data_IF_599038971994
#
_entry.id   IF_599038971994
#
_cell.length_a   1.000
_cell.length_b   1.000
_cell.length_c   1.000
_cell.angle_alpha   90.00
_cell.angle_beta   90.00
_cell.angle_gamma   90.00
#
_symmetry.space_group_name_H-M   'P 1'
#
loop_
_entity.id
_entity.type
_entity.pdbx_description
1 polymer ?
#
# COMPACT_ATOMS: atom_id res chain seq x y z
N UNK A 1 6.29 -19.49 3.28
CA UNK A 1 5.34 -18.33 3.43
C UNK A 1 5.52 -17.73 5.17
N UNK A 2 5.75 -18.59 5.93
CA UNK A 2 5.31 -18.12 7.27
C UNK A 2 6.84 -17.63 8.09
N UNK A 3 8.26 -17.59 7.63
CA UNK A 3 9.03 -17.29 7.77
C UNK A 3 9.25 -15.92 7.25
N UNK A 4 9.49 -14.92 8.12
CA UNK A 4 10.11 -13.27 7.67
C UNK A 4 11.22 -13.22 8.68
N UNK A 5 12.64 -13.15 7.71
CA UNK A 5 13.79 -12.73 8.43
C UNK A 5 13.63 -11.70 9.37
N UNK A 6 13.20 -10.83 9.64
CA UNK A 6 12.51 -9.57 10.31
C UNK A 6 13.33 -8.19 10.34
N UNK A 7 13.31 -7.10 10.89
CA UNK A 7 13.78 -6.12 10.23
C UNK A 7 14.94 -5.66 10.32
N UNK A 8 15.95 -6.03 10.55
CA UNK A 8 17.00 -5.76 10.58
C UNK A 8 17.99 -6.69 9.50
N UNK A 9 17.28 -7.49 8.84
CA UNK A 9 18.13 -8.42 7.60
C UNK A 9 17.29 -7.35 6.89
N UNK A 10 15.77 -7.29 6.83
CA UNK A 10 15.55 -6.05 5.51
C UNK A 10 16.23 -4.82 5.60
N UNK A 11 16.54 -4.25 6.69
CA UNK A 11 17.14 -3.02 6.60
C UNK A 11 18.20 -3.16 5.83
N UNK A 12 19.01 -4.10 6.41
CA UNK A 12 20.61 -4.27 6.04
C UNK A 12 20.45 -4.75 4.31
N UNK A 13 19.14 -5.32 3.87
CA UNK A 13 19.42 -5.42 2.52
C UNK A 13 19.05 -4.35 1.64
N UNK A 14 18.11 -3.10 2.07
CA UNK A 14 18.36 -2.11 1.39
C UNK A 14 19.43 -1.27 1.14
N UNK A 15 19.95 -1.02 2.56
CA UNK A 15 21.24 -0.61 2.44
C UNK A 15 22.42 -0.99 1.79
N UNK A 16 22.67 -2.54 1.23
CA UNK A 16 23.03 -2.86 0.49
C UNK A 16 23.04 -2.44 -1.03
N UNK A 17 21.35 -2.92 -1.52
CA UNK A 17 20.87 -2.12 -2.75
C UNK A 17 21.21 -1.30 -3.10
N UNK A 18 21.98 -0.03 -1.70
CA UNK A 18 21.88 1.55 -2.31
C UNK A 18 20.17 2.34 -1.96
N UNK A 19 19.47 1.43 -1.72
CA UNK A 19 18.16 2.25 -1.90
C UNK A 19 17.69 2.96 -0.49
N UNK A 20 18.31 2.95 0.68
CA UNK A 20 18.69 3.51 1.72
C UNK A 20 18.42 5.45 1.14
N UNK A 21 17.37 6.10 2.03
CA UNK A 21 17.14 7.24 2.22
C UNK A 21 17.00 7.74 0.28
N UNK A 22 16.37 6.40 -0.38
CA UNK A 22 15.67 6.91 -1.81
C UNK A 22 13.70 6.50 -1.38
N UNK A 23 12.89 6.89 -2.25
CA UNK A 23 11.71 6.34 -2.36
C UNK A 23 11.62 5.31 -2.90
N UNK A 24 12.35 4.81 -3.84
CA UNK A 24 12.64 3.13 -4.62
C UNK A 24 12.55 2.00 -2.99
N UNK A 25 12.96 2.47 -1.95
CA UNK A 25 13.31 1.96 -0.59
C UNK A 25 11.48 1.57 -0.26
N UNK A 26 10.35 2.34 -0.29
CA UNK A 26 9.34 1.80 -0.29
C UNK A 26 8.48 0.88 -1.36
N UNK A 27 8.91 1.45 -2.66
CA UNK A 27 8.68 1.16 -3.76
C UNK A 27 9.12 -0.34 -3.92
N UNK A 28 9.85 -0.55 -4.24
CA UNK A 28 10.63 -1.99 -4.76
C UNK A 28 9.74 -3.20 -3.68
N UNK A 29 10.27 -2.74 -2.64
CA UNK A 29 9.71 -4.16 -1.51
C UNK A 29 8.08 -4.26 -1.91
N UNK A 30 7.47 -3.30 -1.82
CA UNK A 30 6.16 -3.64 -2.22
C UNK A 30 5.13 -4.00 -3.45
N UNK A 31 6.18 -4.17 -4.82
CA UNK A 31 6.22 -4.97 -5.77
C UNK A 31 6.24 -6.76 -5.70
N UNK A 32 7.04 -6.82 -4.52
CA UNK A 32 7.49 -8.14 -4.29
C UNK A 32 6.40 -8.82 -3.57
N UNK A 33 5.10 -8.83 -3.27
CA UNK A 33 4.11 -9.46 -2.28
C UNK A 33 4.18 -10.96 -2.69
N UNK A 34 4.84 -11.95 -1.44
CA UNK A 34 4.67 -13.09 -1.31
C UNK A 34 2.99 -13.42 -1.51
N UNK A 35 2.13 -12.38 -0.77
CA UNK A 35 0.51 -12.25 -0.96
C UNK A 35 -0.09 -12.42 -1.98
N UNK A 36 0.93 -10.94 -2.81
CA UNK A 36 -0.13 -11.25 -4.15
C UNK A 36 0.22 -11.82 -5.41
N UNK A 37 1.49 -12.30 -5.45
CA UNK A 37 2.18 -13.27 -6.14
C UNK A 37 0.95 -14.72 -6.08
N UNK A 38 0.60 -15.01 -4.76
CA UNK A 38 -0.60 -15.80 -4.68
C UNK A 38 -1.76 -15.76 -5.21
N UNK A 39 -2.51 -14.57 -5.11
CA UNK A 39 -3.61 -14.35 -5.40
C UNK A 39 -3.43 -14.17 -7.19
N UNK A 40 -2.29 -13.68 -7.76
CA UNK A 40 -2.31 -13.69 -9.14
C UNK A 40 -2.61 -15.04 -9.73
N UNK A 41 -1.67 -16.20 -8.87
CA UNK A 41 -1.56 -17.60 -9.08
C UNK A 41 -3.61 -18.10 -9.13
N UNK A 42 -3.95 -17.53 -7.93
CA UNK A 42 -5.08 -18.17 -7.53
C UNK A 42 -6.40 -17.98 -8.96
N UNK A 43 -6.06 -16.58 -8.93
CA UNK A 43 -6.61 -15.81 -10.62
C UNK A 43 -6.46 -16.60 -11.56
N UNK A 44 -5.54 -16.58 -12.13
CA UNK A 44 -4.88 -17.36 -13.65
C UNK A 44 -5.49 -18.96 -13.41
N UNK A 45 -5.69 -19.65 -12.41
CA UNK A 45 -6.13 -20.90 -12.04
C UNK A 45 -7.60 -21.29 -12.57
N UNK A 46 -8.53 -20.19 -12.26
CA UNK A 46 -9.61 -19.74 -12.34
C UNK A 46 -10.48 -19.48 -14.34
N UNK A 47 -9.09 -19.41 -14.97
CA UNK A 47 -9.20 -19.22 -16.12
C UNK A 47 -9.36 -20.65 -16.92
N UNK A 48 -10.41 -21.09 -17.48
CA UNK A 48 -10.45 -22.00 -18.50
C UNK A 48 -9.46 -22.51 -19.02
N UNK A 49 -8.71 -23.71 -18.96
CA UNK A 49 -8.13 -24.73 -19.53
C UNK A 49 -8.00 -24.59 -21.14
N UNK A 50 -9.02 -24.49 -21.45
CA UNK A 50 -8.99 -24.68 -23.23
C UNK A 50 -8.89 -23.23 -24.01
N UNK A 51 -8.90 -22.34 -23.10
CA UNK A 51 -8.25 -20.85 -23.67
C UNK A 51 -6.52 -21.11 -24.29
N UNK A 52 -5.87 -21.64 -22.84
CA UNK A 52 -4.47 -21.70 -23.32
C UNK A 52 -4.58 -23.30 -24.38
N UNK A 53 -5.11 -24.07 -24.33
CA UNK A 53 -4.84 -25.39 -24.83
C UNK A 53 -5.10 -24.82 -26.31
N UNK A 54 -6.26 -23.91 -26.99
CA UNK A 54 -6.74 -23.17 -28.41
C UNK A 54 -5.29 -22.56 -28.71
N UNK A 55 -5.11 -21.49 -27.72
CA UNK A 55 -3.40 -20.60 -28.46
C UNK A 55 -2.55 -21.51 -28.44
N UNK A 56 -2.13 -22.74 -27.73
CA UNK A 56 -1.40 -23.47 -28.00
C UNK A 56 -1.71 -24.01 -29.25
N UNK A 57 -2.15 -24.88 -29.80
CA UNK A 57 -3.05 -25.46 -30.70
C UNK A 57 -2.52 -24.03 -32.25
N UNK A 58 -3.26 -23.09 -31.83
CA UNK A 58 -2.91 -21.80 -32.77
C UNK A 58 -1.24 -21.77 -32.49
N UNK A 59 -0.07 -22.54 -32.46
CA UNK A 59 1.45 -22.26 -32.42
C UNK A 59 1.79 -21.26 -31.57
N UNK A 60 0.89 -20.79 -30.38
CA UNK A 60 1.57 -19.79 -29.73
C UNK A 60 2.45 -20.40 -28.67
N UNK A 61 3.63 -19.49 -28.82
CA UNK A 61 4.60 -19.73 -27.19
C UNK A 61 4.26 -19.09 -26.08
N UNK A 62 4.83 -19.90 -24.93
CA UNK A 62 4.19 -19.15 -23.54
C UNK A 62 4.21 -17.95 -22.85
N UNK A 63 5.45 -17.32 -23.66
CA UNK A 63 5.43 -16.14 -23.26
C UNK A 63 4.05 -15.34 -24.52
N UNK A 64 3.61 -15.42 -25.46
CA UNK A 64 2.79 -14.63 -26.20
C UNK A 64 1.29 -15.51 -25.34
N UNK A 65 1.35 -16.59 -25.42
CA UNK A 65 0.13 -17.22 -23.97
C UNK A 65 0.05 -16.16 -22.94
N UNK A 66 0.82 -15.68 -22.42
CA UNK A 66 0.90 -15.04 -20.82
C UNK A 66 0.49 -13.46 -21.42
N UNK A 67 1.31 -12.94 -22.41
CA UNK A 67 0.50 -11.75 -22.86
C UNK A 67 -0.30 -11.24 -23.42
N UNK A 68 -0.78 -12.18 -24.19
CA UNK A 68 -1.93 -12.31 -25.26
C UNK A 68 -3.32 -12.55 -24.39
N UNK A 69 -3.23 -14.11 -23.62
CA UNK A 69 -4.40 -14.61 -22.89
C UNK A 69 -4.20 -13.83 -21.67
N UNK A 70 -3.63 -14.24 -20.97
CA UNK A 70 -3.43 -14.17 -19.17
C UNK A 70 -3.66 -12.51 -18.83
N UNK A 71 -2.49 -12.05 -19.75
CA UNK A 71 -2.62 -10.41 -18.90
C UNK A 71 -3.60 -9.65 -19.54
N UNK A 72 -4.35 -9.91 -20.63
CA UNK A 72 -5.60 -9.26 -20.72
C UNK A 72 -7.00 -9.83 -19.60
N UNK A 73 -7.11 -10.81 -20.24
CA UNK A 73 -7.70 -11.61 -18.74
C UNK A 73 -8.07 -11.18 -17.10
N UNK A 74 -6.43 -11.23 -17.35
CA UNK A 74 -5.99 -10.77 -16.05
C UNK A 74 -5.96 -9.22 -15.13
N UNK A 75 -6.03 -8.26 -16.44
CA UNK A 75 -6.76 -7.08 -15.82
C UNK A 75 -7.71 -6.85 -14.62
N UNK A 76 -8.69 -7.37 -14.09
CA UNK A 76 -9.38 -7.15 -12.76
C UNK A 76 -8.52 -7.59 -11.60
N UNK A 77 -8.01 -8.55 -11.33
CA UNK A 77 -6.72 -8.83 -10.34
C UNK A 77 -5.55 -7.87 -10.35
N UNK A 78 -4.95 -7.21 -11.78
CA UNK A 78 -4.57 -6.05 -11.89
C UNK A 78 -4.59 -5.16 -10.87
N UNK A 79 -6.00 -4.64 -11.26
CA UNK A 79 -6.62 -3.72 -10.56
C UNK A 79 -6.41 -4.09 -9.11
N UNK A 80 -6.92 -5.21 -8.66
CA UNK A 80 -6.58 -5.72 -7.08
C UNK A 80 -5.66 -5.11 -6.65
N UNK A 81 -4.21 -5.78 -7.28
CA UNK A 81 -3.31 -5.33 -6.66
C UNK A 81 -2.39 -4.43 -6.87
N UNK A 82 -2.91 -2.98 -7.87
CA UNK A 82 -2.57 -2.06 -7.65
C UNK A 82 -3.02 -1.11 -6.54
N UNK A 83 -4.68 -1.81 -6.17
CA UNK A 83 -5.15 -0.65 -5.18
C UNK A 83 -4.37 -1.19 -3.73
N UNK A 84 -3.96 -2.51 -3.44
CA UNK A 84 -3.03 -3.04 -2.52
C UNK A 84 -1.97 -2.29 -2.36
N UNK A 85 -1.45 -2.39 -3.39
CA UNK A 85 0.07 -2.03 -3.28
C UNK A 85 -0.05 -0.41 -3.01
N UNK A 86 -1.28 0.35 -3.74
CA UNK A 86 -1.26 2.22 -3.44
C UNK A 86 -1.29 2.24 -2.06
N UNK A 87 -2.48 1.70 -1.50
CA UNK A 87 -2.57 1.43 -0.23
C UNK A 87 -2.03 1.26 1.05
N UNK A 88 -1.31 0.09 0.57
CA UNK A 88 -0.37 -0.43 1.39
C UNK A 88 1.12 0.73 1.58
N UNK A 89 1.85 1.27 0.42
CA UNK A 89 2.73 2.44 0.46
C UNK A 89 2.11 3.61 1.14
N UNK A 90 1.03 3.52 0.66
CA UNK A 90 0.06 5.19 1.36
C UNK A 90 0.53 4.71 2.88
N UNK A 91 0.10 3.97 3.32
CA UNK A 91 0.21 3.73 4.81
C UNK A 91 1.32 3.30 5.39
N UNK A 92 2.70 3.13 4.87
CA UNK A 92 3.80 2.78 5.27
C UNK A 92 4.58 3.65 6.14
N UNK A 93 4.15 4.31 6.78
CA UNK A 93 4.77 5.05 8.03
C UNK A 93 5.81 4.29 8.69
N UNK A 94 5.86 2.71 9.25
CA UNK A 94 7.00 2.46 9.50
C UNK A 94 8.34 1.85 8.76
N UNK A 95 8.01 1.57 7.61
CA UNK A 95 9.16 1.41 6.51
C UNK A 95 9.35 2.54 6.14
N UNK A 96 8.78 4.06 6.47
CA UNK A 96 9.28 5.24 5.84
C UNK A 96 10.31 6.04 7.04
N UNK A 97 10.24 5.65 8.20
CA UNK A 97 10.72 6.07 9.65
C UNK A 97 12.01 5.48 9.58
N UNK A 98 12.38 3.87 9.02
CA UNK A 98 13.32 2.89 8.95
C UNK A 98 14.16 3.28 8.02
N UNK A 99 13.73 3.88 6.87
CA UNK A 99 14.61 3.77 5.18
C UNK A 99 14.36 5.46 4.79
N UNK A 100 14.17 6.28 5.12
CA UNK A 100 13.86 7.55 5.24
C UNK A 100 14.00 8.63 5.46
N UNK A 101 15.13 8.89 6.29
CA UNK A 101 15.78 9.41 7.43
C UNK A 101 15.62 11.17 7.16
N UNK A 102 15.59 11.59 5.69
CA UNK A 102 15.52 12.70 5.04
C UNK A 102 13.98 13.10 5.19
N UNK A 103 13.71 14.45 5.66
CA UNK A 103 11.94 15.06 5.32
C UNK A 103 11.35 15.18 4.30
N UNK A 104 13.04 15.41 3.16
CA UNK A 104 11.99 15.59 1.40
C UNK A 104 11.14 14.76 1.09
N UNK A 105 11.31 13.34 1.64
CA UNK A 105 10.53 12.21 0.97
C UNK A 105 10.41 11.08 2.43
N UNK A 106 9.55 11.88 2.79
CA UNK A 106 8.66 11.68 4.28
C UNK A 106 7.49 11.82 3.74
N UNK A 107 7.33 10.49 3.74
CA UNK A 107 5.21 9.95 2.91
C UNK A 107 4.61 10.98 4.22
N UNK A 108 3.13 11.40 3.84
CA UNK A 108 2.78 12.47 4.52
C UNK A 108 2.17 11.89 6.14
N UNK A 109 1.97 10.33 6.20
CA UNK A 109 1.77 9.74 7.46
C UNK A 109 2.80 9.69 8.67
N UNK A 110 4.10 10.12 7.89
CA UNK A 110 5.00 10.35 8.85
C UNK A 110 4.83 11.72 9.56
N UNK A 111 4.51 13.08 8.92
CA UNK A 111 4.13 13.93 9.61
C UNK A 111 2.69 13.67 9.96
N UNK A 112 1.78 13.31 10.21
CA UNK A 112 0.40 12.81 10.80
C UNK A 112 0.93 12.00 12.42
N UNK A 113 1.61 11.39 12.44
CA UNK A 113 2.11 10.44 13.66
C UNK A 113 3.39 11.45 14.26
N UNK A 114 3.94 12.14 13.81
CA UNK A 114 4.75 12.85 14.50
C UNK A 114 3.83 13.75 15.33
N UNK A 115 2.72 14.79 14.43
CA UNK A 115 1.86 15.60 15.25
C UNK A 115 0.99 14.80 16.13
N UNK A 116 0.78 13.58 16.15
CA UNK A 116 -0.09 12.82 17.10
C UNK A 116 0.90 12.16 18.29
N UNK A 117 1.99 12.07 18.18
CA UNK A 117 3.36 11.87 19.30
C UNK A 117 3.70 13.25 19.84
N UNK A 118 4.04 13.96 19.35
CA UNK A 118 4.00 15.48 20.17
C UNK A 118 2.82 15.88 20.61
N UNK A 119 1.88 15.91 20.19
CA UNK A 119 0.38 16.32 21.17
C UNK A 119 0.41 15.28 22.34
N UNK A 120 0.73 14.32 22.55
CA UNK A 120 1.02 13.16 23.62
C UNK A 120 2.01 13.75 24.59
N UNK A 121 2.84 13.40 24.20
CA UNK A 121 4.34 14.39 25.12
C UNK A 121 3.81 15.65 25.97
N UNK A 122 3.20 16.81 25.18
CA UNK A 122 3.06 18.06 25.94
C UNK A 122 2.41 17.84 27.33
N UNK A 123 1.31 17.15 27.25
CA UNK A 123 0.31 16.97 28.12
C UNK A 123 1.35 16.47 29.12
N UNK A 124 1.95 15.81 29.12
CA UNK A 124 2.70 14.89 30.53
C UNK A 124 4.06 16.11 31.44
N UNK A 125 3.98 17.02 30.69
CA UNK A 125 5.02 17.52 31.44
C UNK A 125 4.56 18.69 32.41
N UNK A 126 3.49 19.26 32.44
CA UNK A 126 2.89 20.41 33.09
C UNK A 126 2.48 20.07 33.91
N UNK A 127 2.79 21.26 35.57
CA UNK A 127 2.17 21.00 36.56
C UNK A 127 1.54 22.36 37.10
N UNK A 128 1.70 23.69 36.21
CA UNK A 128 1.10 24.49 36.60
C UNK A 128 0.28 25.35 36.14
N UNK A 129 -0.70 25.73 37.14
CA UNK A 129 -2.31 26.34 37.14
C UNK A 129 -2.51 27.56 36.21
N UNK A 130 -1.22 28.50 36.02
CA UNK A 130 -1.61 29.67 35.13
C UNK A 130 -1.07 28.96 33.82
N UNK A 131 -0.57 28.14 33.55
CA UNK A 131 -0.23 27.39 32.27
C UNK A 131 -1.14 26.31 31.22
N UNK A 132 -2.58 25.94 32.74
CA UNK A 132 -3.75 25.58 32.24
C UNK A 132 -4.36 25.65 30.98
N UNK A 133 -4.30 27.22 30.82
CA UNK A 133 -5.53 27.87 29.68
C UNK A 133 -5.12 27.70 28.67
N UNK A 134 -3.59 28.29 28.31
CA UNK A 134 -2.70 28.14 27.55
C UNK A 134 -2.55 26.58 26.94
N UNK A 135 -2.36 25.57 27.83
CA UNK A 135 -2.56 24.41 27.26
C UNK A 135 -3.61 23.77 26.77
N UNK A 136 -5.00 24.36 27.32
CA UNK A 136 -5.69 23.87 26.72
C UNK A 136 -6.31 24.56 25.23
N UNK A 137 -6.08 25.66 25.50
CA UNK A 137 -5.98 26.15 23.55
C UNK A 137 -5.36 25.40 22.70
N UNK A 138 -4.03 25.11 23.22
CA UNK A 138 -2.98 24.15 22.36
C UNK A 138 -3.40 22.99 22.07
N UNK A 139 -4.29 22.68 23.41
CA UNK A 139 -5.06 21.12 22.98
C UNK A 139 -5.97 20.91 21.93
N UNK A 140 -6.88 21.98 22.32
CA UNK A 140 -7.85 22.16 21.01
C UNK A 140 -6.99 22.92 19.22
N UNK A 141 -6.24 23.79 19.23
CA UNK A 141 -5.63 23.70 18.47
C UNK A 141 -4.88 21.96 18.06
N UNK A 142 -3.95 21.46 18.68
CA UNK A 142 -3.67 19.89 18.48
C UNK A 142 -5.00 18.99 17.76
N UNK A 143 -5.91 19.14 18.42
CA UNK A 143 -6.92 18.70 17.66
C UNK A 143 -7.39 18.85 16.73
N UNK A 144 -7.83 20.14 16.40
CA UNK A 144 -8.20 20.16 15.36
C UNK A 144 -7.42 20.31 14.11
N UNK A 145 -5.85 20.22 14.21
CA UNK A 145 -4.93 19.59 13.10
C UNK A 145 -4.97 18.22 12.95
N UNK A 146 -5.23 17.60 13.95
CA UNK A 146 -5.15 15.72 13.80
C UNK A 146 -6.22 15.64 13.13
N UNK A 147 -7.47 15.94 13.11
CA UNK A 147 -9.09 15.60 12.49
C UNK A 147 -8.89 16.44 10.89
N UNK A 148 -8.26 17.30 10.81
CA UNK A 148 -8.03 17.65 9.54
C UNK A 148 -7.12 16.88 8.64
N UNK A 149 -6.05 16.85 9.50
CA UNK A 149 -4.94 15.63 9.16
C UNK A 149 -5.61 14.86 8.39
N UNK A 150 -6.56 14.02 9.37
CA UNK A 150 -6.95 12.75 9.40
C UNK A 150 -7.83 12.59 7.83
N UNK A 151 -8.43 13.53 7.46
CA UNK A 151 -9.28 13.59 6.50
C UNK A 151 -8.77 14.49 5.43
N UNK A 152 -7.63 15.02 5.21
CA UNK A 152 -6.73 15.42 3.90
C UNK A 152 -5.77 13.66 4.08
N UNK A 153 -5.36 12.81 5.00
CA UNK A 153 -4.81 11.81 4.59
C UNK A 153 -5.47 11.13 3.92
N UNK A 154 -7.24 11.22 4.39
CA UNK A 154 -8.10 9.92 3.87
C UNK A 154 -8.63 10.02 2.20
N UNK A 155 -8.36 11.41 2.03
CA UNK A 155 -9.11 11.77 0.78
C UNK A 155 -8.55 11.16 -0.38
N UNK A 156 -7.13 11.17 -0.57
CA UNK A 156 -6.65 10.51 -1.82
C UNK A 156 -7.17 9.37 -2.00
N UNK A 157 -6.86 8.38 -0.82
CA UNK A 157 -7.16 7.18 -0.84
C UNK A 157 -9.12 6.68 -1.34
N UNK A 158 -9.83 7.92 -0.67
CA UNK A 158 -11.29 7.65 -1.00
C UNK A 158 -10.87 7.94 -2.66
N UNK A 159 -10.51 8.81 -3.03
CA UNK A 159 -10.40 9.50 -4.32
C UNK A 159 -10.11 7.58 -5.48
N UNK A 160 -8.90 7.01 -4.68
CA UNK A 160 -8.43 6.01 -5.84
C UNK A 160 -9.58 4.72 -6.25
N UNK A 161 -10.76 4.54 -4.89
CA UNK A 161 -11.84 3.75 -5.75
C UNK A 161 -12.47 3.83 -6.31
N UNK A 162 -13.25 4.71 -6.69
CA UNK A 162 -13.79 4.69 -7.99
C UNK A 162 -13.35 4.36 -8.84
N UNK A 163 -11.81 4.88 -9.64
CA UNK A 163 -11.26 4.06 -10.47
C UNK A 163 -10.91 3.13 -11.07
N UNK A 164 -11.15 2.37 -9.70
CA UNK A 164 -10.63 0.63 -9.64
C UNK A 164 -12.11 0.03 -9.31
N UNK A 165 -13.26 0.39 -8.88
CA UNK A 165 -14.55 0.14 -8.71
C UNK A 165 -15.27 -0.63 -10.29
N UNK A 166 -14.71 -0.22 -11.42
CA UNK A 166 -15.22 -0.80 -12.46
C UNK A 166 -14.76 -2.42 -13.05
N UNK A 167 -13.03 -2.23 -12.65
CA UNK A 167 -12.89 -3.15 -12.31
C UNK A 167 -13.45 -4.97 -11.49
N UNK A 168 -13.43 -4.31 -10.27
CA UNK A 168 -13.92 -5.42 -9.34
C UNK A 168 -15.31 -5.48 -9.72
N UNK A 169 -16.73 -5.02 -10.46
CA UNK A 169 -17.58 -5.13 -10.84
C UNK A 169 -17.74 -6.48 -12.07
N UNK A 170 -16.53 -6.53 -13.12
CA UNK A 170 -16.33 -6.62 -13.83
C UNK A 170 -16.03 -8.14 -13.93
N UNK A 171 -15.11 -8.33 -12.57
CA UNK A 171 -14.46 -9.57 -11.77
C UNK A 171 -15.16 -10.25 -11.26
N UNK A 172 -16.19 -10.12 -11.05
CA UNK A 172 -17.10 -10.62 -9.93
C UNK A 172 -18.39 -11.17 -11.02
N UNK A 173 -18.53 -10.46 -12.13
CA UNK A 173 -19.70 -11.72 -12.64
C UNK A 173 -19.26 -12.34 -13.79
N UNK A 174 -17.95 -12.20 -14.14
CA UNK A 174 -17.32 -13.75 -14.65
C UNK A 174 -17.27 -15.05 -13.99
N UNK A 175 -17.22 -14.95 -12.30
CA UNK A 175 -17.00 -15.99 -10.98
C UNK A 175 -18.69 -16.17 -11.08
N UNK A 176 -19.99 -15.79 -11.36
CA UNK A 176 -21.22 -16.37 -10.87
C UNK A 176 -21.72 -16.66 -12.45
N UNK A 177 -20.96 -16.78 -13.53
CA UNK A 177 -21.77 -17.47 -14.75
C UNK A 177 -21.19 -18.99 -14.64
N UNK A 178 -20.62 -19.71 -13.61
CA UNK A 178 -20.04 -21.04 -13.35
C UNK A 178 -21.05 -21.92 -12.25
N UNK A 179 -22.32 -21.21 -12.37
CA UNK A 179 -23.30 -22.01 -11.52
C UNK A 179 -23.98 -22.73 -12.76
#
# INVERSE_FOLDING_TARGET
MYFAGGTIPSFLLIVKLGLYDSPFSQVIPACFSIWNIILVKAYFRSIPESLTEAARIDGASLVQVLLKVFVPLGKPIFAVLAVYTIVGVWNSWFSAMLYLPHTEWQPLQMYLRRILVESKQTLTQVMDAATAKELAMRQLSNAQLKYAMIIFTTLPVLCTYPFFQKYFVKGMVLGSLKE
#
